data_IF_503561357550
#
_entry.id   IF_503561357550
#
_cell.length_a   1.000
_cell.length_b   1.000
_cell.length_c   1.000
_cell.angle_alpha   90.00
_cell.angle_beta   90.00
_cell.angle_gamma   90.00
#
_symmetry.space_group_name_H-M   'P 1'
#
loop_
_entity.id
_entity.type
_entity.pdbx_description
1 polymer ?
#
# COMPACT_ATOMS: atom_id res chain seq x y z
N UNK A 1 21.00 76.35 -59.70
CA UNK A 1 21.72 74.57 -60.52
C UNK A 1 21.86 73.46 -59.23
N UNK A 2 21.28 72.57 -59.93
CA UNK A 2 21.98 70.99 -59.22
C UNK A 2 21.52 70.67 -58.00
N UNK A 3 20.55 70.17 -58.23
CA UNK A 3 19.73 68.49 -57.49
C UNK A 3 21.21 67.55 -57.28
N UNK A 4 20.94 67.14 -55.86
CA UNK A 4 21.15 65.74 -55.82
C UNK A 4 20.22 65.59 -54.50
N UNK A 5 19.54 64.67 -55.10
CA UNK A 5 18.67 63.34 -54.37
C UNK A 5 19.46 61.88 -54.14
N UNK A 6 19.61 61.92 -52.60
CA UNK A 6 19.94 61.51 -51.90
C UNK A 6 18.52 60.14 -51.24
N UNK A 7 18.46 59.24 -51.53
CA UNK A 7 17.29 57.95 -50.83
C UNK A 7 18.36 56.86 -50.75
N UNK A 8 18.30 56.82 -48.80
CA UNK A 8 18.73 55.35 -48.54
C UNK A 8 17.35 54.71 -47.86
N UNK A 9 16.85 53.97 -48.75
CA UNK A 9 16.69 52.26 -48.25
C UNK A 9 15.91 52.49 -46.61
N UNK A 10 15.14 52.06 -46.38
CA UNK A 10 14.84 51.09 -45.55
C UNK A 10 14.81 49.61 -45.54
N UNK A 11 15.77 49.48 -44.43
CA UNK A 11 16.10 48.18 -43.70
C UNK A 11 14.83 47.91 -42.66
N UNK A 12 14.17 46.80 -43.41
CA UNK A 12 12.81 46.28 -42.35
C UNK A 12 13.99 45.43 -41.36
N UNK A 13 13.76 45.25 -40.10
CA UNK A 13 14.76 44.62 -39.14
C UNK A 13 13.48 43.91 -38.56
N UNK A 14 13.54 42.31 -39.66
CA UNK A 14 12.95 41.35 -39.35
C UNK A 14 13.44 40.71 -38.23
N UNK A 15 13.12 41.09 -36.83
CA UNK A 15 13.71 40.07 -35.48
C UNK A 15 12.80 38.57 -36.05
N UNK A 16 13.62 37.63 -35.45
CA UNK A 16 13.02 36.50 -35.63
C UNK A 16 12.54 36.58 -33.79
N UNK A 17 11.43 36.38 -34.08
CA UNK A 17 10.09 35.78 -33.20
C UNK A 17 10.42 34.43 -32.69
N UNK A 18 11.62 33.54 -32.65
CA UNK A 18 11.39 31.93 -32.56
C UNK A 18 12.47 32.30 -31.16
N UNK A 19 11.87 32.05 -29.87
CA UNK A 19 12.81 31.34 -28.80
C UNK A 19 12.17 31.17 -27.71
N UNK A 20 10.81 31.65 -27.70
CA UNK A 20 9.72 31.44 -26.32
C UNK A 20 9.72 30.36 -25.98
N UNK A 21 9.59 29.20 -26.55
CA UNK A 21 9.02 27.54 -26.12
C UNK A 21 10.31 26.64 -25.78
N UNK A 22 11.25 27.29 -26.26
CA UNK A 22 12.36 26.75 -25.81
C UNK A 22 13.14 27.11 -24.52
N UNK A 23 12.60 28.21 -24.01
CA UNK A 23 13.19 28.80 -23.00
C UNK A 23 12.54 28.11 -21.71
N UNK A 24 10.73 28.30 -22.08
CA UNK A 24 10.03 27.63 -21.15
C UNK A 24 10.14 26.18 -20.96
N UNK A 25 10.41 25.71 -22.06
CA UNK A 25 10.60 24.17 -21.96
C UNK A 25 11.63 23.68 -20.73
N UNK A 26 13.47 24.63 -21.22
CA UNK A 26 14.50 24.57 -20.22
C UNK A 26 14.42 24.89 -18.77
N UNK A 27 13.45 25.63 -18.58
CA UNK A 27 12.85 26.36 -17.23
C UNK A 27 11.77 25.05 -16.57
N UNK A 28 11.13 24.32 -17.09
CA UNK A 28 10.28 23.39 -16.46
C UNK A 28 11.33 22.11 -16.24
N UNK A 29 12.48 21.96 -17.36
CA UNK A 29 13.06 21.13 -16.96
C UNK A 29 13.98 20.91 -15.80
N UNK A 30 14.07 22.57 -15.25
CA UNK A 30 14.84 22.41 -14.05
C UNK A 30 14.27 22.81 -12.65
N UNK A 31 12.92 23.23 -12.85
CA UNK A 31 12.16 24.04 -11.83
C UNK A 31 10.84 23.17 -12.10
N UNK A 32 10.42 22.41 -13.25
CA UNK A 32 9.59 21.59 -13.13
C UNK A 32 9.17 20.53 -11.95
N UNK A 33 8.13 19.81 -11.73
CA UNK A 33 8.14 18.37 -11.04
C UNK A 33 8.94 17.58 -11.67
N UNK A 34 9.66 16.79 -10.78
CA UNK A 34 10.43 15.48 -10.65
C UNK A 34 10.24 14.22 -9.80
N UNK A 35 10.23 13.25 -10.78
CA UNK A 35 10.42 11.91 -10.22
C UNK A 35 10.68 11.71 -9.15
N UNK A 36 9.81 11.21 -7.84
CA UNK A 36 9.87 10.85 -6.65
C UNK A 36 11.76 9.53 -7.03
N UNK A 37 12.76 9.87 -6.35
CA UNK A 37 13.43 9.36 -5.96
C UNK A 37 13.53 7.69 -5.70
N UNK A 38 13.22 8.11 -4.34
CA UNK A 38 12.17 6.75 -4.00
C UNK A 38 11.18 5.98 -4.14
N UNK A 39 9.86 6.40 -4.95
CA UNK A 39 9.20 5.49 -5.76
C UNK A 39 10.05 5.20 -6.92
N UNK A 40 10.86 6.11 -7.77
CA UNK A 40 11.71 4.89 -8.91
C UNK A 40 12.63 3.89 -8.51
N UNK A 41 13.45 4.08 -7.33
CA UNK A 41 14.25 3.22 -6.78
C UNK A 41 13.03 1.73 -6.45
N UNK A 42 12.25 1.73 -6.02
CA UNK A 42 10.92 0.76 -5.56
C UNK A 42 10.71 0.12 -7.03
N UNK A 43 10.06 1.56 -8.28
CA UNK A 43 10.02 0.72 -9.53
C UNK A 43 11.21 -0.36 -10.03
N UNK A 44 12.19 0.57 -9.72
CA UNK A 44 13.45 -0.57 -10.77
C UNK A 44 13.49 -1.52 -9.54
N UNK A 45 13.51 -1.88 -8.74
CA UNK A 45 13.84 -3.05 -7.99
C UNK A 45 12.30 -3.56 -8.23
N UNK A 46 11.20 -3.49 -7.85
CA UNK A 46 10.07 -4.36 -8.03
C UNK A 46 10.60 -4.68 -10.14
N UNK A 47 10.69 -4.53 -10.43
CA UNK A 47 11.10 -4.76 -12.02
C UNK A 47 11.99 -5.36 -12.13
N UNK A 48 13.37 -5.19 -11.60
CA UNK A 48 14.44 -6.76 -11.21
C UNK A 48 13.77 -7.55 -10.94
N UNK A 49 13.12 -7.45 -9.29
CA UNK A 49 12.71 -8.90 -9.21
C UNK A 49 11.39 -9.35 -9.88
N UNK A 50 11.19 -9.08 -11.17
CA UNK A 50 10.11 -9.55 -11.77
C UNK A 50 10.93 -10.13 -13.05
N UNK A 51 12.04 -9.44 -13.45
CA UNK A 51 12.44 -10.03 -14.17
C UNK A 51 13.59 -11.45 -13.64
N UNK A 52 13.88 -11.62 -12.62
CA UNK A 52 14.61 -12.31 -12.10
C UNK A 52 13.75 -13.18 -11.58
N UNK A 53 12.64 -13.30 -11.02
CA UNK A 53 11.37 -14.50 -10.64
C UNK A 53 10.58 -15.21 -12.00
N UNK A 54 10.84 -14.71 -13.02
CA UNK A 54 10.03 -15.11 -14.33
C UNK A 54 10.02 -16.66 -14.57
N UNK A 55 11.40 -17.17 -14.60
CA UNK A 55 11.32 -18.52 -14.51
C UNK A 55 11.37 -19.31 -12.85
N UNK A 56 11.66 -18.65 -11.94
CA UNK A 56 11.68 -19.42 -10.63
C UNK A 56 10.20 -19.94 -10.35
N UNK A 57 9.49 -18.71 -10.09
CA UNK A 57 7.86 -17.85 -9.92
C UNK A 57 7.04 -16.97 -10.27
N UNK A 58 6.74 -17.63 -11.60
CA UNK A 58 5.63 -16.89 -12.72
C UNK A 58 4.85 -15.68 -11.71
N UNK A 59 4.48 -16.70 -10.36
CA UNK A 59 3.06 -15.97 -9.39
C UNK A 59 4.04 -14.84 -8.86
N UNK A 60 4.74 -14.94 -8.38
CA UNK A 60 5.68 -13.94 -7.79
C UNK A 60 6.60 -12.67 -8.21
N UNK A 61 6.69 -13.31 -9.91
CA UNK A 61 7.36 -12.09 -10.66
C UNK A 61 6.32 -11.38 -11.18
N UNK A 62 5.25 -12.16 -11.59
CA UNK A 62 3.59 -11.12 -12.10
C UNK A 62 3.24 -10.15 -11.33
N UNK A 63 3.53 -10.67 -9.87
CA UNK A 63 3.22 -9.55 -8.59
C UNK A 63 3.69 -8.53 -8.09
N UNK A 64 5.17 -8.68 -8.62
CA UNK A 64 6.43 -7.96 -8.77
C UNK A 64 6.26 -6.89 -9.85
N UNK A 65 6.04 -7.33 -11.12
CA UNK A 65 5.95 -6.41 -12.29
C UNK A 65 4.53 -6.02 -12.16
N UNK A 66 3.54 -6.51 -11.46
CA UNK A 66 2.12 -5.46 -11.19
C UNK A 66 2.90 -4.21 -10.35
N UNK A 67 3.10 -4.55 -9.39
CA UNK A 67 3.75 -3.63 -8.27
C UNK A 67 5.00 -2.51 -8.97
N UNK A 68 6.08 -3.00 -10.28
CA UNK A 68 6.52 -2.02 -10.91
C UNK A 68 5.83 -0.62 -11.79
N UNK A 69 4.68 -1.49 -11.95
CA UNK A 69 3.28 -0.60 -12.99
C UNK A 69 2.90 0.17 -12.11
N UNK A 70 2.80 0.17 -11.04
CA UNK A 70 2.08 0.62 -10.26
C UNK A 70 2.69 2.05 -9.52
N UNK A 71 4.21 1.84 -9.45
CA UNK A 71 4.81 2.47 -8.61
C UNK A 71 5.40 3.49 -9.99
N UNK A 72 5.49 3.32 -11.49
CA UNK A 72 5.51 3.84 -12.41
C UNK A 72 4.12 5.07 -12.63
N UNK A 73 3.01 4.26 -12.44
CA UNK A 73 1.79 4.97 -12.50
C UNK A 73 1.79 6.28 -11.53
N UNK A 74 2.17 5.52 -10.33
CA UNK A 74 2.32 6.98 -9.07
C UNK A 74 2.92 7.73 -9.16
N UNK A 75 4.68 7.68 -10.05
CA UNK A 75 4.97 8.53 -10.21
C UNK A 75 4.37 9.69 -10.95
N UNK A 76 4.00 8.61 -12.31
CA UNK A 76 3.62 9.86 -12.96
C UNK A 76 1.89 10.77 -12.58
N UNK A 77 0.89 9.71 -11.76
CA UNK A 77 0.20 11.29 -10.43
C UNK A 77 1.18 12.36 -9.96
N UNK A 78 2.14 12.14 -9.07
CA UNK A 78 2.50 12.77 -8.68
C UNK A 78 3.45 13.95 -9.28
N UNK A 79 3.96 13.59 -10.70
CA UNK A 79 4.45 14.57 -11.60
C UNK A 79 3.23 15.75 -12.24
N UNK A 80 1.89 14.96 -11.94
CA UNK A 80 0.93 15.46 -12.82
C UNK A 80 1.08 15.59 -14.76
N UNK A 81 0.14 16.21 -15.24
CA UNK A 81 0.29 16.55 -16.91
C UNK A 81 0.18 17.60 -17.27
N UNK A 82 0.89 18.20 -18.24
CA UNK A 82 1.17 19.39 -18.92
C UNK A 82 -0.22 19.71 -19.86
N UNK A 83 -0.39 21.03 -20.36
CA UNK A 83 -1.43 21.02 -20.82
C UNK A 83 -1.86 20.33 -22.30
N UNK A 84 -1.08 19.67 -22.44
CA UNK A 84 -1.41 18.72 -23.51
C UNK A 84 -1.69 17.19 -23.47
N UNK A 85 -1.55 16.99 -21.65
CA UNK A 85 -1.70 15.95 -21.21
C UNK A 85 -0.40 15.32 -21.13
N UNK A 86 0.63 15.20 -21.40
CA UNK A 86 2.20 14.26 -21.45
C UNK A 86 2.56 14.66 -20.08
N UNK A 87 3.40 13.56 -19.75
CA UNK A 87 4.09 13.66 -18.47
C UNK A 87 5.77 14.58 -18.58
N UNK A 88 5.77 15.52 -17.63
CA UNK A 88 6.62 16.37 -18.31
C UNK A 88 7.92 15.76 -18.06
N UNK A 89 9.20 15.68 -19.09
CA UNK A 89 10.46 15.35 -19.44
C UNK A 89 11.36 15.36 -17.71
N UNK A 90 11.30 16.16 -17.36
CA UNK A 90 11.90 15.98 -16.02
C UNK A 90 11.47 14.83 -15.42
N UNK A 91 10.68 14.00 -15.36
CA UNK A 91 9.36 12.79 -14.63
C UNK A 91 9.35 11.74 -15.65
N UNK A 92 10.64 11.69 -16.70
CA UNK A 92 10.56 10.63 -17.72
C UNK A 92 11.54 9.87 -16.72
N UNK A 93 11.46 8.53 -16.46
CA UNK A 93 11.83 7.32 -15.70
C UNK A 93 12.34 6.45 -16.83
N UNK A 94 13.67 5.93 -16.71
CA UNK A 94 14.02 4.73 -17.28
C UNK A 94 13.40 3.92 -16.74
N UNK A 95 12.54 2.82 -17.77
CA UNK A 95 12.54 1.23 -17.36
C UNK A 95 13.01 0.07 -17.62
N UNK A 96 13.90 0.34 -18.27
CA UNK A 96 14.52 -0.63 -18.77
C UNK A 96 15.85 -1.01 -17.29
N UNK A 97 15.39 -2.23 -17.43
CA UNK A 97 16.37 -2.71 -15.80
C UNK A 97 16.49 -4.32 -15.82
N UNK A 98 17.85 -4.16 -15.72
CA UNK A 98 18.25 -5.58 -16.22
C UNK A 98 17.80 -6.63 -14.58
N UNK A 99 17.31 -7.94 -15.12
CA UNK A 99 17.29 -8.83 -14.04
C UNK A 99 18.79 -8.80 -13.08
N UNK A 100 18.52 -9.02 -11.58
CA UNK A 100 19.59 -9.79 -10.74
C UNK A 100 19.11 -11.10 -10.38
N UNK A 101 20.21 -12.00 -9.78
CA UNK A 101 20.58 -12.85 -9.36
C UNK A 101 19.16 -13.83 -8.24
N UNK A 102 18.52 -14.29 -8.74
CA UNK A 102 17.68 -15.22 -7.75
C UNK A 102 17.32 -16.43 -7.69
N UNK A 103 17.45 -16.96 -6.22
CA UNK A 103 17.62 -18.35 -6.15
C UNK A 103 16.10 -19.23 -5.33
N UNK A 104 15.57 -18.02 -5.04
CA UNK A 104 14.68 -18.39 -3.91
C UNK A 104 13.59 -17.35 -4.20
N UNK A 105 12.56 -16.98 -4.38
CA UNK A 105 11.33 -16.47 -4.61
C UNK A 105 10.97 -16.09 -3.04
N UNK A 106 10.95 -16.87 -2.22
CA UNK A 106 10.10 -16.18 -0.91
C UNK A 106 11.37 -15.21 -0.07
N UNK A 107 12.74 -15.60 -0.28
CA UNK A 107 13.67 -14.80 0.12
C UNK A 107 13.75 -13.23 -0.78
N UNK A 108 13.31 -13.54 -1.52
CA UNK A 108 13.05 -11.94 -3.30
C UNK A 108 12.09 -10.96 -2.48
N UNK A 109 10.77 -11.77 -2.35
CA UNK A 109 9.38 -10.77 -1.81
C UNK A 109 9.68 -10.45 -0.47
N UNK A 110 10.71 -11.22 0.96
CA UNK A 110 10.48 -11.04 1.90
C UNK A 110 11.39 -9.80 1.88
N UNK A 111 12.56 -9.58 1.02
CA UNK A 111 13.78 -8.59 1.32
C UNK A 111 12.83 -7.61 0.59
N UNK A 112 11.71 -7.01 -0.84
CA UNK A 112 11.25 -6.63 -1.47
C UNK A 112 10.11 -5.66 -0.36
N UNK A 113 9.82 -6.72 0.42
CA UNK A 113 8.63 -6.16 1.36
C UNK A 113 9.50 -5.04 2.40
N UNK A 114 10.37 -5.68 3.51
CA UNK A 114 11.53 -4.97 4.31
C UNK A 114 12.29 -3.42 4.06
N UNK A 115 11.84 -3.81 2.32
CA UNK A 115 12.87 -2.49 1.89
C UNK A 115 11.59 -1.39 1.40
N UNK A 116 10.50 -2.02 0.95
CA UNK A 116 8.93 -1.01 1.40
C UNK A 116 8.70 -0.78 2.24
N UNK A 117 8.92 -1.13 3.24
CA UNK A 117 8.62 -0.66 4.55
C UNK A 117 9.43 0.02 5.05
N UNK A 118 11.20 0.07 5.12
CA UNK A 118 11.91 0.85 5.20
C UNK A 118 11.87 2.57 4.73
N UNK A 119 11.00 2.42 3.26
CA UNK A 119 10.74 3.89 2.55
C UNK A 119 9.51 4.46 2.62
N UNK A 120 8.57 3.73 3.92
CA UNK A 120 7.33 4.44 4.19
C UNK A 120 7.21 5.78 4.55
N UNK A 121 8.56 6.13 5.41
CA UNK A 121 8.61 7.71 5.52
C UNK A 121 9.59 8.58 4.76
N UNK A 122 9.51 8.11 3.86
CA UNK A 122 10.66 9.13 2.83
C UNK A 122 9.68 8.88 1.61
N UNK A 123 8.69 9.06 1.09
CA UNK A 123 7.42 9.04 0.33
C UNK A 123 6.73 9.77 0.52
N UNK A 124 5.83 10.88 -0.34
CA UNK A 124 5.23 11.71 0.12
C UNK A 124 4.15 10.68 1.10
N UNK A 125 3.09 11.26 2.15
CA UNK A 125 2.05 11.24 2.57
C UNK A 125 0.95 10.11 1.78
N UNK A 126 0.22 10.72 0.74
CA UNK A 126 -0.53 10.38 -0.39
C UNK A 126 -0.03 8.83 -1.20
N UNK A 127 1.66 8.89 -1.65
CA UNK A 127 1.93 7.20 -1.63
C UNK A 127 1.79 6.08 -1.05
N UNK A 128 1.96 6.57 0.10
CA UNK A 128 2.01 5.56 1.51
C UNK A 128 1.19 4.44 1.22
N UNK A 129 0.06 4.75 1.33
CA UNK A 129 -0.91 3.44 1.03
C UNK A 129 -1.28 2.57 -0.01
N UNK A 130 -0.19 2.98 -1.53
CA UNK A 130 0.38 2.31 -2.40
C UNK A 130 1.28 1.42 -1.50
N UNK A 131 2.51 1.43 -1.43
CA UNK A 131 3.31 1.09 -0.31
C UNK A 131 2.82 0.11 0.62
N UNK A 132 2.46 0.19 1.28
CA UNK A 132 1.40 -0.45 2.75
C UNK A 132 0.55 -1.85 1.66
N UNK A 133 -0.34 -1.33 0.74
CA UNK A 133 -0.88 -2.58 0.07
C UNK A 133 0.19 -3.61 -0.58
N UNK A 134 1.41 -2.85 -1.29
CA UNK A 134 2.42 -4.00 -1.88
C UNK A 134 3.69 -4.65 -0.68
N UNK A 135 3.54 -4.02 0.09
CA UNK A 135 3.58 -5.13 1.31
C UNK A 135 3.14 -6.05 1.94
N UNK A 136 1.87 -5.85 2.05
CA UNK A 136 1.18 -6.56 2.58
C UNK A 136 1.38 -7.70 1.36
N UNK A 137 0.76 -7.44 0.62
CA UNK A 137 1.06 -8.69 -0.57
C UNK A 137 1.95 -9.57 -1.37
N UNK A 138 2.93 -8.91 -0.96
CA UNK A 138 4.25 -9.52 -0.35
C UNK A 138 4.26 -10.09 0.42
N UNK A 139 3.90 -9.63 1.60
CA UNK A 139 3.97 -10.75 3.11
C UNK A 139 2.57 -11.82 3.08
N UNK A 140 1.30 -11.76 1.79
CA UNK A 140 0.67 -12.46 1.94
C UNK A 140 1.12 -13.57 1.22
N UNK A 141 2.67 -14.01 0.46
CA UNK A 141 3.33 -15.08 0.17
C UNK A 141 3.60 -15.58 0.83
N UNK A 142 4.08 -15.25 1.94
CA UNK A 142 4.72 -15.94 3.28
C UNK A 142 3.51 -16.87 4.49
N UNK A 143 4.22 -17.85 4.60
CA UNK A 143 3.68 -18.43 5.69
C UNK A 143 3.82 -18.27 7.06
N UNK A 144 4.52 -17.19 7.39
CA UNK A 144 4.89 -16.69 8.87
C UNK A 144 3.93 -16.07 9.21
N UNK A 145 3.68 -16.63 10.48
CA UNK A 145 3.08 -15.57 11.61
C UNK A 145 3.10 -14.53 12.40
N UNK A 146 2.13 -13.23 12.06
CA UNK A 146 2.87 -12.23 12.64
C UNK A 146 3.61 -12.49 14.12
N UNK A 147 4.71 -12.03 14.46
CA UNK A 147 5.35 -11.49 15.55
C UNK A 147 4.52 -11.29 17.44
N UNK A 148 5.01 -10.88 18.15
CA UNK A 148 4.25 -10.18 19.16
C UNK A 148 4.08 -8.92 18.89
N UNK A 149 3.05 -8.57 19.47
CA UNK A 149 2.66 -6.75 19.23
C UNK A 149 3.58 -5.83 20.01
N UNK A 150 4.95 -4.79 19.01
CA UNK A 150 5.55 -4.34 19.39
C UNK A 150 5.34 -3.54 20.51
N UNK A 151 5.87 -2.79 21.38
CA UNK A 151 5.77 -1.29 22.03
C UNK A 151 4.97 -0.32 21.42
N UNK A 152 3.94 -0.73 22.05
CA UNK A 152 3.03 0.95 21.87
C UNK A 152 3.44 1.71 22.41
N UNK A 153 3.20 3.15 21.67
CA UNK A 153 2.86 4.35 22.23
C UNK A 153 1.35 4.77 22.67
N UNK A 154 1.52 6.04 23.18
CA UNK A 154 -0.09 6.83 23.87
C UNK A 154 -0.54 7.15 22.64
N UNK A 155 0.38 7.61 21.26
CA UNK A 155 -0.03 7.72 20.36
C UNK A 155 -1.22 6.44 19.64
N UNK A 156 -0.64 5.30 19.85
CA UNK A 156 -1.06 3.90 19.53
C UNK A 156 -2.32 3.36 20.05
N UNK A 157 -2.61 4.13 21.07
CA UNK A 157 -3.57 3.90 21.97
C UNK A 157 -5.05 3.70 21.25
N UNK A 158 -5.55 4.55 20.85
CA UNK A 158 -6.59 4.74 19.89
C UNK A 158 -7.05 3.47 19.11
N UNK A 159 -5.74 3.86 17.80
CA UNK A 159 -6.35 2.57 17.01
C UNK A 159 -6.29 0.90 17.58
N UNK A 160 -4.94 0.70 18.40
CA UNK A 160 -5.09 -0.45 19.10
C UNK A 160 -6.15 -0.83 20.13
N UNK A 161 -7.28 -0.05 20.80
CA UNK A 161 -8.21 -0.23 21.15
C UNK A 161 -9.22 -0.52 20.23
N UNK A 162 -9.27 0.23 18.96
CA UNK A 162 -10.83 0.00 18.14
C UNK A 162 -10.13 -1.18 17.12
N UNK A 163 -8.89 -1.17 17.33
CA UNK A 163 -8.30 -2.96 16.30
C UNK A 163 -9.01 -4.38 17.37
N UNK A 164 -8.72 -4.12 18.75
CA UNK A 164 -9.47 -4.57 19.77
C UNK A 164 -10.83 -5.09 20.11
N UNK A 165 -11.70 -3.84 19.89
CA UNK A 165 -12.97 -4.33 19.51
C UNK A 165 -13.66 -4.94 18.67
N UNK A 166 -12.74 -4.56 17.00
CA UNK A 166 -12.55 -5.20 16.29
C UNK A 166 -12.75 -6.32 16.03
N UNK A 167 -11.46 -6.98 16.87
CA UNK A 167 -11.17 -8.32 16.74
C UNK A 167 -11.94 -8.99 17.89
N UNK A 168 -12.66 -8.71 19.09
CA UNK A 168 -14.08 -9.22 19.73
C UNK A 168 -14.89 -9.16 18.77
N UNK A 169 -15.16 -8.38 18.12
CA UNK A 169 -16.30 -8.61 16.91
C UNK A 169 -16.36 -9.80 15.78
N UNK A 170 -15.47 -9.70 15.30
CA UNK A 170 -15.25 -10.96 14.51
C UNK A 170 -14.99 -12.34 15.23
N UNK A 171 -14.87 -12.20 16.33
CA UNK A 171 -14.99 -13.90 17.47
C UNK A 171 -16.39 -14.10 17.23
N UNK A 172 -17.74 -12.87 17.87
CA UNK A 172 -18.88 -12.75 18.24
C UNK A 172 -19.22 -13.50 16.78
N UNK A 173 -19.24 -12.84 15.35
CA UNK A 173 -19.43 -12.78 14.67
C UNK A 173 -18.96 -14.68 13.71
N UNK A 174 -17.98 -15.16 13.96
CA UNK A 174 -17.55 -16.23 13.50
C UNK A 174 -18.29 -17.46 14.59
N UNK A 175 -18.36 -16.79 16.15
CA UNK A 175 -18.99 -18.35 16.59
C UNK A 175 -20.81 -18.43 16.25
N UNK A 176 -21.43 -16.69 16.17
CA UNK A 176 -22.49 -16.74 15.49
C UNK A 176 -22.97 -18.02 14.80
N UNK A 177 -22.00 -17.93 13.20
CA UNK A 177 -22.10 -18.52 12.04
C UNK A 177 -21.61 -20.00 12.40
N UNK A 178 -21.05 -20.30 12.67
CA UNK A 178 -20.66 -21.97 13.54
C UNK A 178 -22.08 -22.55 13.71
N UNK A 179 -23.30 -21.59 14.39
CA UNK A 179 -24.26 -22.42 14.92
C UNK A 179 -24.94 -22.99 13.48
N UNK A 180 -24.88 -22.14 12.52
CA UNK A 180 -25.27 -22.69 11.23
C UNK A 180 -25.02 -23.19 9.92
N UNK A 181 -23.11 -23.57 10.19
CA UNK A 181 -22.31 -24.32 9.12
C UNK A 181 -22.96 -25.22 9.13
N UNK A 182 -22.63 -26.34 8.09
CA UNK A 182 -22.36 -27.17 7.49
C UNK A 182 -21.21 -28.19 8.15
N UNK A 183 -20.97 -29.58 8.84
CA UNK A 183 -19.81 -30.00 9.45
C UNK A 183 -18.35 -30.21 8.66
N UNK A 184 -18.75 -29.54 7.33
CA UNK A 184 -17.54 -29.50 6.10
C UNK A 184 -16.78 -28.42 6.49
N UNK A 185 -17.48 -27.35 7.14
CA UNK A 185 -17.19 -25.96 7.28
C UNK A 185 -16.49 -25.91 9.11
N UNK A 186 -16.84 -26.46 9.76
CA UNK A 186 -16.83 -26.49 11.29
C UNK A 186 -14.88 -26.00 11.35
N UNK A 187 -13.85 -26.63 10.96
CA UNK A 187 -12.86 -27.29 10.94
C UNK A 187 -12.22 -25.67 10.15
N UNK A 188 -13.07 -24.50 9.49
CA UNK A 188 -12.41 -23.72 8.90
C UNK A 188 -12.67 -22.47 9.74
N UNK A 189 -14.11 -22.75 10.84
CA UNK A 189 -14.54 -22.03 11.22
C UNK A 189 -13.48 -21.93 12.74
N UNK A 190 -13.18 -23.00 13.07
CA UNK A 190 -12.37 -23.06 14.29
C UNK A 190 -10.68 -22.66 14.39
N UNK A 191 -10.43 -23.19 13.25
CA UNK A 191 -9.02 -22.89 12.64
C UNK A 191 -9.27 -20.44 12.93
N UNK A 192 -9.99 -20.05 11.96
CA UNK A 192 -10.55 -18.62 12.00
C UNK A 192 -10.58 -18.04 13.63
N UNK A 193 -11.29 -18.65 14.26
CA UNK A 193 -11.63 -18.56 15.88
C UNK A 193 -10.46 -18.40 16.66
N UNK A 194 -9.55 -19.66 16.33
CA UNK A 194 -8.30 -19.25 16.89
C UNK A 194 -7.65 -18.80 16.77
N UNK A 195 -7.01 -18.45 15.19
CA UNK A 195 -6.63 -17.00 14.78
C UNK A 195 -7.06 -15.53 15.82
N UNK A 196 -8.14 -15.11 15.49
CA UNK A 196 -8.49 -13.62 16.17
C UNK A 196 -8.64 -14.05 17.70
N UNK A 197 -8.94 -15.35 18.12
CA UNK A 197 -8.21 -15.41 20.07
C UNK A 197 -6.88 -15.11 20.41
N UNK A 198 -6.15 -15.53 19.35
CA UNK A 198 -4.79 -15.29 19.53
C UNK A 198 -4.46 -13.60 19.12
N UNK A 199 -4.76 -12.86 18.14
CA UNK A 199 -4.76 -11.65 18.22
C UNK A 199 -5.59 -10.81 19.50
N UNK A 200 -6.54 -11.09 20.08
CA UNK A 200 -7.04 -10.51 21.09
C UNK A 200 -6.10 -10.60 22.31
N UNK A 201 -5.74 -11.62 22.53
CA UNK A 201 -4.90 -11.95 23.77
C UNK A 201 -3.43 -11.26 23.22
N UNK A 202 -3.05 -10.96 22.64
CA UNK A 202 -1.91 -9.76 21.87
C UNK A 202 -2.33 -8.53 21.60
N UNK A 203 -3.29 -8.22 21.66
CA UNK A 203 -3.60 -7.01 21.96
C UNK A 203 -3.93 -6.16 23.34
N UNK A 204 -4.88 -7.25 23.97
CA UNK A 204 -5.33 -7.74 25.41
C UNK A 204 -4.20 -7.05 25.88
N UNK A 205 -2.60 -7.47 26.09
CA UNK A 205 -1.37 -7.49 27.06
C UNK A 205 -0.67 -6.63 26.04
N UNK A 206 -1.07 -5.75 25.14
CA UNK A 206 -0.40 -4.43 24.26
C UNK A 206 -0.84 -3.14 24.88
N UNK A 207 -2.37 -3.55 24.87
CA UNK A 207 -3.38 -2.43 25.19
C UNK A 207 -2.95 -2.11 26.60
N UNK A 208 -3.25 -3.27 27.53
CA UNK A 208 -2.80 -3.26 29.43
C UNK A 208 -1.53 -2.26 29.91
N UNK A 209 -0.27 -1.91 28.81
CA UNK A 209 0.59 -1.24 29.12
C UNK A 209 0.27 0.51 28.81
N UNK A 210 -0.44 0.77 28.19
CA UNK A 210 -0.68 1.90 27.64
C UNK A 210 -2.07 2.62 28.21
N UNK A 211 -2.96 1.41 28.46
CA UNK A 211 -4.34 1.95 29.27
C UNK A 211 -5.33 1.00 29.63
N UNK A 212 -6.38 0.97 29.92
CA UNK A 212 -7.74 0.51 30.62
C UNK A 212 -7.81 -0.73 28.88
N UNK A 213 -7.59 -1.81 29.28
CA UNK A 213 -8.33 -2.47 28.39
C UNK A 213 -10.03 -3.27 28.15
N UNK A 214 -10.37 -2.74 26.74
CA UNK A 214 -11.87 -2.44 26.70
C UNK A 214 -12.15 -4.43 26.73
N UNK A 215 -13.67 -4.59 27.83
CA UNK A 215 -13.95 -5.80 27.51
C UNK A 215 -14.83 -6.19 26.44
N UNK A 216 -15.39 -7.34 26.18
CA UNK A 216 -15.84 -7.62 24.87
C UNK A 216 -17.40 -6.87 25.37
N UNK A 217 -18.24 -6.37 24.50
CA UNK A 217 -19.59 -6.53 24.29
C UNK A 217 -20.74 -7.85 24.84
N UNK A 218 -21.97 -7.91 25.24
CA UNK A 218 -22.63 -8.84 24.95
C UNK A 218 -22.82 -9.65 24.16
N UNK A 219 -23.24 -8.53 23.09
CA UNK A 219 -23.89 -8.83 21.84
C UNK A 219 -22.75 -7.80 20.85
N UNK A 220 -22.89 -7.93 19.60
CA UNK A 220 -22.31 -6.82 18.72
C UNK A 220 -23.45 -7.20 17.35
N UNK A 221 -23.24 -5.77 16.34
CA UNK A 221 -24.10 -5.73 15.32
C UNK A 221 -23.19 -6.16 14.02
N UNK A 222 -23.88 -6.80 13.10
CA UNK A 222 -23.06 -7.11 12.26
C UNK A 222 -22.90 -5.81 11.45
N UNK A 223 -21.57 -6.38 10.49
CA UNK A 223 -21.22 -5.30 9.63
C UNK A 223 -21.70 -5.35 8.61
N UNK A 224 -22.01 -6.81 7.93
CA UNK A 224 -22.80 -7.18 6.78
C UNK A 224 -24.01 -6.74 6.51
N UNK A 225 -25.19 -6.35 7.59
CA UNK A 225 -26.82 -5.71 7.72
C UNK A 225 -27.41 -6.80 8.38
N UNK A 226 -27.05 -8.02 8.28
CA UNK A 226 -27.37 -9.34 7.91
C UNK A 226 -27.14 -10.66 8.82
N UNK A 227 -27.35 -11.28 9.92
CA UNK A 227 -26.88 -12.51 10.90
C UNK A 227 -27.00 -13.83 9.61
N UNK A 228 -26.10 -15.03 10.03
CA UNK A 228 -27.01 -15.81 8.67
C UNK A 228 -28.21 -17.02 9.60
N UNK A 229 -28.52 -17.50 8.58
CA UNK A 229 -29.86 -17.92 9.48
C UNK A 229 -30.03 -19.42 8.80
N UNK A 230 -29.28 -19.74 8.06
CA UNK A 230 -29.05 -21.20 7.39
C UNK A 230 -27.43 -21.32 7.22
N UNK A 231 -27.38 -22.72 6.53
CA UNK A 231 -26.03 -22.78 6.16
C UNK A 231 -25.41 -21.68 4.65
N UNK A 232 -26.34 -21.74 3.61
CA UNK A 232 -26.20 -20.76 2.60
C UNK A 232 -25.87 -19.42 3.27
N UNK A 233 -26.67 -18.66 3.54
CA UNK A 233 -26.03 -17.99 4.13
C UNK A 233 -24.69 -17.38 5.40
N UNK A 234 -24.34 -18.38 6.12
CA UNK A 234 -23.59 -18.57 6.89
C UNK A 234 -22.01 -18.59 6.20
N UNK A 235 -22.43 -19.39 5.15
CA UNK A 235 -20.95 -19.13 4.08
C UNK A 235 -20.63 -17.84 3.91
N UNK A 236 -21.95 -17.50 3.21
CA UNK A 236 -21.89 -15.85 2.08
C UNK A 236 -20.90 -14.87 3.43
N UNK A 237 -21.46 -15.36 5.26
CA UNK A 237 -21.46 -14.10 6.08
C UNK A 237 -19.48 -14.76 6.10
N UNK A 238 -19.24 -16.14 6.33
CA UNK A 238 -17.65 -16.27 6.17
C UNK A 238 -16.96 -15.22 5.25
N UNK A 239 -17.40 -15.23 4.43
CA UNK A 239 -16.17 -14.77 3.12
C UNK A 239 -16.16 -13.55 3.61
N UNK A 240 -17.77 -12.73 3.82
CA UNK A 240 -17.58 -11.34 4.19
C UNK A 240 -16.61 -11.01 5.45
N UNK A 241 -17.02 -11.85 6.70
CA UNK A 241 -16.09 -11.83 8.03
C UNK A 241 -14.58 -11.80 7.24
N UNK A 242 -14.28 -12.39 6.44
CA UNK A 242 -12.73 -12.83 6.00
C UNK A 242 -12.59 -11.84 5.02
N UNK A 243 -13.31 -11.22 4.16
CA UNK A 243 -12.76 -9.92 3.44
C UNK A 243 -12.64 -8.69 4.45
N UNK A 244 -13.78 -8.48 5.12
CA UNK A 244 -13.87 -7.62 6.00
C UNK A 244 -12.13 -7.23 7.07
N UNK A 245 -11.99 -8.36 7.53
CA UNK A 245 -10.97 -8.54 8.46
C UNK A 245 -9.57 -8.11 7.57
N UNK A 246 -10.06 -8.84 6.12
CA UNK A 246 -8.59 -7.61 5.44
C UNK A 246 -8.46 -6.70 5.20
N UNK A 247 -9.52 -5.78 4.89
CA UNK A 247 -9.70 -4.35 5.12
C UNK A 247 -9.59 -3.67 5.71
N UNK A 248 -9.87 -3.84 7.27
CA UNK A 248 -9.67 -3.23 8.18
C UNK A 248 -8.22 -3.13 8.51
N UNK A 249 -7.88 -4.58 8.65
CA UNK A 249 -6.27 -4.35 8.79
C UNK A 249 -5.45 -3.96 7.92
N UNK A 250 -5.85 -3.95 6.53
CA UNK A 250 -4.53 -2.90 5.57
C UNK A 250 -5.21 -1.39 5.93
N UNK A 251 -6.60 -1.03 5.81
CA UNK A 251 -6.76 0.61 6.17
C UNK A 251 -5.88 0.70 7.71
N UNK A 252 -6.16 0.28 8.71
CA UNK A 252 -4.94 0.13 10.08
C UNK A 252 -3.89 0.35 9.56
N UNK A 253 -3.03 -0.16 8.96
CA UNK A 253 -1.61 -0.43 8.61
C UNK A 253 -1.32 1.00 7.58
N UNK A 254 -2.82 1.86 6.77
CA UNK A 254 -2.25 2.64 6.23
C UNK A 254 -2.41 4.32 6.73
N UNK A 255 -3.17 4.33 7.70
CA UNK A 255 -3.26 5.07 8.54
C UNK A 255 -2.79 6.12 8.61
N UNK A 256 -2.47 7.67 8.22
CA UNK A 256 -1.63 9.09 8.88
C UNK A 256 -1.27 8.79 9.83
N UNK A 257 -0.31 8.85 10.53
CA UNK A 257 0.68 9.46 11.60
C UNK A 257 -0.23 11.00 12.22
N UNK A 258 -0.62 11.09 12.95
CA UNK A 258 -0.52 12.80 12.78
C UNK A 258 0.24 13.59 13.19
N UNK A 259 0.87 14.72 12.14
CA UNK A 259 2.22 15.51 12.14
C UNK A 259 3.08 16.26 13.05
N UNK A 260 2.17 15.58 14.04
CA UNK A 260 3.39 16.13 15.56
C UNK A 260 3.59 14.63 15.99
N UNK A 261 3.47 13.70 15.78
CA UNK A 261 3.78 12.45 16.30
C UNK A 261 5.16 11.33 15.19
N UNK A 262 5.89 11.07 15.91
CA UNK A 262 6.79 9.98 15.76
C UNK A 262 6.22 8.91 15.21
N UNK A 263 6.14 8.25 13.68
CA UNK A 263 5.63 6.88 13.52
C UNK A 263 6.33 5.93 14.24
N UNK A 264 5.35 4.99 15.01
CA UNK A 264 5.89 4.16 15.46
C UNK A 264 5.90 2.63 13.77
N UNK A 265 7.20 2.45 13.38
CA UNK A 265 7.58 2.12 12.30
C UNK A 265 7.15 0.34 12.73
N UNK A 266 7.66 0.36 14.24
CA UNK A 266 7.28 -1.14 14.54
C UNK A 266 5.78 -1.74 14.74
N UNK A 267 5.17 -0.88 14.99
CA UNK A 267 3.96 -0.78 14.88
C UNK A 267 3.52 -1.24 13.68
N UNK A 268 3.21 -0.44 12.73
CA UNK A 268 3.25 -0.56 11.71
C UNK A 268 3.61 -1.58 11.00
N UNK A 269 4.85 -2.07 10.91
CA UNK A 269 5.12 -3.38 10.46
C UNK A 269 4.12 -4.30 11.25
N UNK A 270 4.31 -4.36 12.02
CA UNK A 270 3.13 -5.39 12.91
C UNK A 270 1.68 -5.80 12.51
N UNK A 271 1.26 -4.42 12.15
CA UNK A 271 -0.14 -4.17 11.68
C UNK A 271 -0.01 -4.64 9.78
N UNK A 272 0.90 -4.50 9.27
CA UNK A 272 1.52 -5.16 7.38
C UNK A 272 0.92 -6.46 7.83
N UNK A 273 2.19 -6.91 8.83
CA UNK A 273 1.60 -8.50 8.86
C UNK A 273 0.46 -8.90 9.20
N UNK A 274 -0.28 -8.63 10.14
CA UNK A 274 -1.15 -8.73 10.83
C UNK A 274 -2.99 -8.52 9.46
N UNK A 275 -2.32 -7.67 8.76
CA UNK A 275 -2.92 -7.67 6.59
C UNK A 275 -2.66 -8.85 6.35
N UNK A 276 -1.34 -9.03 6.05
CA UNK A 276 -0.93 -9.94 5.65
C UNK A 276 -1.82 -11.41 5.44
N UNK A 277 -1.66 -12.04 6.94
CA UNK A 277 -2.41 -12.93 7.59
C UNK A 277 -3.94 -12.76 7.42
N UNK A 278 -4.74 -12.04 7.22
CA UNK A 278 -5.86 -11.79 6.81
C UNK A 278 -6.39 -11.74 5.50
N UNK A 279 -5.30 -11.51 4.81
CA UNK A 279 -5.24 -11.43 2.94
C UNK A 279 -5.23 -12.97 2.64
N UNK A 280 -4.12 -13.88 3.38
CA UNK A 280 -4.54 -15.36 2.92
C UNK A 280 -5.54 -15.96 3.62
N UNK A 281 -6.23 -16.06 4.44
CA UNK A 281 -7.38 -16.16 4.87
C UNK A 281 -8.35 -15.76 4.40
N UNK A 282 -8.66 -14.56 3.48
CA UNK A 282 -9.63 -14.00 2.48
C UNK A 282 -9.42 -14.31 1.12
N UNK A 283 -8.75 -15.12 0.56
CA UNK A 283 -8.04 -15.23 -0.31
C UNK A 283 -8.26 -16.90 -0.80
N UNK A 284 -8.33 -17.89 0.11
CA UNK A 284 -8.34 -19.13 0.84
C UNK A 284 -10.22 -19.37 0.18
#
# INVERSE_FOLDING_TARGET
MNRRVVVPTLLVCAAPWLGGCQATDAIVDYFGPHADPTLTSLAHDASADAHALQKLDPDAASLRAQHADELYSEIERLCGRDEEGHVPRSCEVNREVEAHEATDAAAVLAAASSSTKEQLDAVSPESRPLLVAQAIAMEAHSTDEPGAVPELTEDDADLATELLDWEYQQVYALDFARSYVTPDVEELVDERLALHDNRVLALQEAVAKIGPVPQPAAAYTSSSGELPVDAASARAFLDYVAHSDAVTWASAASQEVPDQAAPNTEWRSWLISVAAQSHRTSAA
#
